data_IF_830968322856
#
_entry.id   IF_830968322856
#
_cell.length_a   1.000
_cell.length_b   1.000
_cell.length_c   1.000
_cell.angle_alpha   90.00
_cell.angle_beta   90.00
_cell.angle_gamma   90.00
#
_symmetry.space_group_name_H-M   'P 1'
#
loop_
_entity.id
_entity.type
_entity.pdbx_description
1 polymer ?
#
# COMPACT_ATOMS: atom_id res chain seq x y z
N UNK A 1 17.98 2.62 7.16
CA UNK A 1 16.80 1.96 6.29
C UNK A 1 17.36 1.46 5.45
N UNK A 2 16.10 -0.15 4.85
CA UNK A 2 16.44 -0.94 4.16
C UNK A 2 16.33 -0.32 2.74
N UNK A 3 16.80 -0.86 1.56
CA UNK A 3 17.06 -0.38 0.24
C UNK A 3 15.18 0.29 0.11
N UNK A 4 14.12 -1.49 0.40
CA UNK A 4 12.65 -0.95 0.14
C UNK A 4 12.06 0.08 0.84
N UNK A 5 12.52 0.23 2.40
CA UNK A 5 11.52 1.11 2.77
C UNK A 5 12.34 2.68 2.45
N UNK A 6 13.66 2.86 1.70
CA UNK A 6 13.77 4.00 1.24
C UNK A 6 12.62 4.54 -0.71
N UNK A 7 12.77 3.52 -1.17
CA UNK A 7 11.74 3.44 -1.90
C UNK A 7 10.83 3.47 -2.06
N UNK A 8 9.89 2.90 -1.11
CA UNK A 8 8.21 3.27 -0.29
C UNK A 8 8.79 4.69 -0.28
N UNK A 9 9.22 5.31 0.56
CA UNK A 9 9.56 6.70 1.11
C UNK A 9 9.47 7.33 -0.04
N UNK A 10 10.11 7.57 -0.88
CA UNK A 10 10.31 8.11 -2.26
C UNK A 10 9.04 8.02 -3.04
N UNK A 11 7.96 6.94 -2.97
CA UNK A 11 6.40 6.82 -3.67
C UNK A 11 6.06 7.71 -3.22
N UNK A 12 5.78 7.50 -1.63
CA UNK A 12 5.04 8.57 -0.83
C UNK A 12 5.04 9.97 -1.01
N UNK A 13 6.34 10.14 -0.90
CA UNK A 13 6.85 11.87 -1.13
C UNK A 13 6.44 12.34 -2.29
N UNK A 14 6.98 11.73 -3.87
CA UNK A 14 6.11 11.69 -4.82
C UNK A 14 4.53 12.50 -4.71
N UNK A 15 3.46 11.13 -4.28
CA UNK A 15 2.35 11.03 -4.84
C UNK A 15 1.60 12.40 -3.65
N UNK A 16 2.35 12.45 -2.61
CA UNK A 16 2.28 13.90 -1.69
C UNK A 16 2.46 14.87 -2.49
N UNK A 17 3.69 15.36 -3.19
CA UNK A 17 3.71 16.42 -3.67
C UNK A 17 2.84 16.49 -5.25
N UNK A 18 2.47 15.73 -5.86
CA UNK A 18 1.70 15.41 -6.97
C UNK A 18 0.11 16.03 -6.34
N UNK A 19 -0.26 15.90 -5.14
CA UNK A 19 -1.39 16.31 -4.27
C UNK A 19 -1.74 17.59 -4.31
N UNK A 20 -0.19 18.08 -3.99
CA UNK A 20 0.17 19.71 -3.34
C UNK A 20 0.00 20.30 -4.74
N UNK A 21 0.06 19.97 -5.98
CA UNK A 21 -0.01 20.36 -7.23
C UNK A 21 -1.25 21.75 -7.44
N UNK A 22 -2.08 21.63 -6.65
CA UNK A 22 -3.52 22.54 -7.03
C UNK A 22 -3.27 23.58 -6.96
N UNK A 23 -4.22 24.76 -7.49
CA UNK A 23 -3.76 26.27 -8.33
C UNK A 23 -3.87 27.31 -6.73
N UNK A 24 -2.59 27.11 -5.96
CA UNK A 24 -2.03 27.83 -5.58
C UNK A 24 -0.93 28.42 -5.02
N UNK A 25 -0.42 29.61 -4.33
CA UNK A 25 1.23 29.98 -4.66
C UNK A 25 1.94 28.85 -4.16
N UNK A 26 2.03 27.71 -3.36
CA UNK A 26 2.84 26.56 -2.82
C UNK A 26 2.76 25.80 -4.26
N UNK A 27 3.87 25.94 -4.60
CA UNK A 27 4.86 25.17 -5.20
C UNK A 27 5.28 24.01 -5.10
N UNK A 28 4.86 22.52 -5.61
CA UNK A 28 5.17 21.72 -5.09
C UNK A 28 6.21 21.15 -4.29
N UNK A 29 7.48 21.26 -4.31
CA UNK A 29 8.76 21.56 -3.67
C UNK A 29 8.47 21.94 -2.24
N UNK A 30 8.00 22.48 -1.92
CA UNK A 30 7.69 22.75 -0.49
C UNK A 30 6.62 21.82 0.35
N UNK A 31 6.02 20.86 -0.28
CA UNK A 31 5.01 19.96 0.16
C UNK A 31 5.91 18.61 0.00
N UNK A 32 6.60 18.24 -1.17
CA UNK A 32 7.42 17.21 -1.28
C UNK A 32 8.77 17.48 -0.20
N UNK A 33 9.12 18.46 0.76
CA UNK A 33 10.18 18.59 1.12
C UNK A 33 9.13 18.86 2.78
N UNK A 34 8.09 18.74 2.93
CA UNK A 34 7.81 18.61 4.36
C UNK A 34 6.94 17.41 4.34
N UNK A 35 6.63 17.03 3.42
CA UNK A 35 6.23 15.01 3.34
C UNK A 35 7.44 14.08 3.55
N UNK A 36 9.04 14.48 3.52
CA UNK A 36 10.30 14.01 3.86
C UNK A 36 10.67 14.27 5.32
N UNK A 37 9.97 15.12 6.05
CA UNK A 37 9.49 15.05 7.13
C UNK A 37 8.96 14.04 8.23
N UNK A 38 7.51 13.66 7.27
CA UNK A 38 6.25 12.83 8.23
C UNK A 38 6.92 11.72 8.48
N UNK A 39 6.92 11.37 9.79
CA UNK A 39 6.76 9.91 10.33
C UNK A 39 6.08 8.92 9.28
N UNK A 40 6.88 7.94 8.67
CA UNK A 40 5.87 6.71 8.10
C UNK A 40 5.22 5.61 8.84
N UNK A 41 4.35 5.43 8.73
CA UNK A 41 3.56 4.41 9.82
C UNK A 41 3.42 3.44 8.95
N UNK A 42 3.45 2.47 9.52
CA UNK A 42 2.96 1.04 8.87
C UNK A 42 1.59 0.00 9.65
N UNK A 43 1.28 -0.14 8.85
CA UNK A 43 0.53 -1.28 9.16
C UNK A 43 0.22 -2.83 8.77
N UNK A 44 -0.51 -3.85 9.16
CA UNK A 44 -0.38 -5.13 8.72
C UNK A 44 -2.00 -6.14 8.78
N UNK A 45 -2.29 -6.67 7.60
CA UNK A 45 -3.55 -7.41 8.39
C UNK A 45 -3.99 -8.60 7.19
N UNK A 46 -4.75 -9.53 7.41
CA UNK A 46 -4.90 -10.50 6.43
C UNK A 46 -5.84 -10.93 6.28
N UNK A 47 -6.63 -11.68 5.02
CA UNK A 47 -7.80 -12.84 5.13
C UNK A 47 -7.80 -14.07 4.32
N UNK A 48 -8.62 -14.53 4.71
CA UNK A 48 -8.53 -16.34 4.08
C UNK A 48 -9.35 -15.67 2.98
N UNK A 49 -9.32 -16.81 2.22
CA UNK A 49 -10.03 -16.62 0.78
C UNK A 49 -9.86 -18.24 0.21
N UNK A 50 -10.78 -18.72 -0.56
CA UNK A 50 -10.79 -20.06 -1.13
C UNK A 50 -9.63 -20.45 -2.17
N UNK A 51 -8.74 -21.33 -2.07
CA UNK A 51 -7.41 -21.33 -2.55
C UNK A 51 -7.84 -21.73 -4.56
N UNK A 52 -9.16 -22.24 -4.52
CA UNK A 52 -9.68 -22.14 -6.07
C UNK A 52 -9.91 -20.36 -6.69
N UNK A 53 -10.14 -19.60 -6.00
CA UNK A 53 -9.94 -18.04 -6.07
C UNK A 53 -8.95 -17.29 -6.10
N UNK A 54 -8.07 -18.09 -6.29
CA UNK A 54 -6.61 -17.25 -6.34
C UNK A 54 -6.54 -16.09 -7.20
N UNK A 55 -7.09 -16.69 -8.37
CA UNK A 55 -7.07 -15.55 -9.54
C UNK A 55 -8.25 -14.25 -9.70
N UNK A 56 -8.95 -14.59 -8.78
CA UNK A 56 -10.09 -13.51 -8.43
C UNK A 56 -9.58 -12.38 -7.29
N UNK A 57 -9.23 -13.36 -6.12
CA UNK A 57 -8.21 -12.47 -5.35
C UNK A 57 -7.12 -11.21 -5.81
N UNK A 58 -6.55 -11.74 -6.54
CA UNK A 58 -5.59 -11.09 -7.63
C UNK A 58 -5.87 -10.09 -8.49
N UNK A 59 -6.91 -10.13 -9.00
CA UNK A 59 -8.04 -9.25 -9.99
C UNK A 59 -8.09 -8.25 -9.14
N UNK A 60 -8.98 -8.34 -7.77
CA UNK A 60 -9.78 -7.78 -6.92
C UNK A 60 -8.69 -6.61 -6.15
N UNK A 61 -7.31 -7.21 -5.87
CA UNK A 61 -6.46 -6.20 -5.66
C UNK A 61 -5.64 -5.75 -6.70
N UNK A 62 -5.75 -6.14 -7.90
CA UNK A 62 -5.69 -4.83 -9.03
C UNK A 62 -6.59 -3.87 -8.86
N UNK A 63 -7.76 -4.10 -9.07
CA UNK A 63 -8.84 -3.09 -9.25
C UNK A 63 -8.78 -2.30 -7.60
N UNK A 64 -8.47 -2.39 -6.66
CA UNK A 64 -8.37 -1.92 -5.48
C UNK A 64 -6.85 -1.33 -5.64
N UNK A 65 -6.32 -1.18 -6.01
CA UNK A 65 -4.95 -0.42 -5.77
C UNK A 65 -5.06 -0.13 -7.31
N UNK A 66 -4.16 1.84 -7.26
CA UNK A 66 -3.99 2.83 -8.16
C UNK A 66 -2.26 1.89 -8.46
N UNK A 67 -2.27 1.78 -9.67
CA UNK A 67 -0.98 1.49 -10.44
C UNK A 67 -0.53 0.11 -10.12
N UNK A 68 -1.19 -0.60 -9.70
CA UNK A 68 -0.93 -2.10 -9.20
C UNK A 68 -0.14 -2.78 -10.22
N UNK A 69 1.44 -3.07 -9.54
CA UNK A 69 1.85 -4.35 -10.38
C UNK A 69 2.04 -5.62 -9.58
N UNK A 70 2.13 -6.03 -10.26
CA UNK A 70 2.27 -7.94 -9.96
C UNK A 70 3.87 -7.46 -9.88
N UNK A 71 4.37 -8.47 -8.51
CA UNK A 71 5.82 -8.68 -8.66
C UNK A 71 5.34 -9.91 -8.08
N UNK A 72 7.29 -11.00 -8.14
CA UNK A 72 7.24 -11.96 -8.00
C UNK A 72 7.34 -11.87 -6.46
N UNK A 73 6.52 -12.52 -5.63
CA UNK A 73 6.27 -12.84 -3.87
C UNK A 73 8.04 -12.90 -3.36
N UNK A 74 8.02 -11.95 -2.25
CA UNK A 74 9.16 -11.59 -1.54
C UNK A 74 9.33 -13.58 -0.39
N UNK A 75 10.30 -14.35 -0.88
CA UNK A 75 10.54 -15.35 0.49
C UNK A 75 10.62 -15.10 1.96
N UNK A 76 10.10 -13.45 1.72
CA UNK A 76 10.40 -12.85 3.41
C UNK A 76 9.55 -13.90 4.31
N UNK A 77 8.45 -14.64 4.46
CA UNK A 77 7.60 -14.83 5.36
C UNK A 77 6.83 -16.88 5.12
N UNK A 78 7.84 -17.72 4.71
CA UNK A 78 7.32 -18.99 4.92
C UNK A 78 6.66 -19.60 4.16
N UNK A 79 6.54 -19.20 2.72
CA UNK A 79 6.06 -19.88 0.94
C UNK A 79 7.03 -21.05 0.66
N UNK A 80 6.38 -22.12 0.93
CA UNK A 80 7.53 -23.14 0.72
C UNK A 80 6.91 -23.06 -0.75
N UNK A 81 7.47 -23.20 -1.69
CA UNK A 81 7.88 -23.95 -3.02
C UNK A 81 6.92 -23.33 -4.24
N UNK A 82 5.64 -22.68 -3.40
CA UNK A 82 4.86 -23.04 -4.35
C UNK A 82 3.85 -21.53 -5.09
N UNK A 83 4.98 -20.83 -5.28
CA UNK A 83 4.29 -19.64 -6.44
C UNK A 83 4.02 -18.25 -5.36
N UNK A 84 4.41 -17.88 -4.63
CA UNK A 84 3.45 -16.91 -3.48
C UNK A 84 3.95 -15.46 -4.95
N UNK A 85 2.21 -15.02 -4.86
CA UNK A 85 2.55 -13.43 -5.86
C UNK A 85 2.07 -12.62 -5.18
N UNK A 86 2.71 -11.52 -5.40
CA UNK A 86 2.53 -10.41 -4.76
C UNK A 86 2.03 -9.20 -5.85
N UNK A 87 1.35 -8.33 -5.25
CA UNK A 87 0.54 -7.30 -5.76
C UNK A 87 0.96 -5.88 -5.26
N UNK A 88 1.75 -4.83 -5.17
CA UNK A 88 2.19 -3.66 -5.04
C UNK A 88 1.05 -2.41 -5.84
N UNK A 89 0.84 -1.26 -4.81
CA UNK A 89 0.31 0.14 -5.53
C UNK A 89 0.01 0.69 -4.50
N UNK A 90 -0.99 2.01 -4.95
CA UNK A 90 -0.87 2.93 -3.75
C UNK A 90 -2.66 3.10 -3.82
N UNK A 91 -3.05 3.47 -2.39
CA UNK A 91 -4.46 3.85 -2.78
C UNK A 91 -4.77 4.30 -1.53
N UNK A 92 -5.34 5.66 -2.09
CA UNK A 92 -5.76 6.48 -1.17
C UNK A 92 -6.55 6.18 0.01
N UNK A 93 -6.17 6.75 1.19
CA UNK A 93 -6.35 6.73 2.29
C UNK A 93 -7.06 7.93 2.91
N UNK A 94 -7.47 7.86 4.24
CA UNK A 94 -7.63 9.31 5.14
C UNK A 94 -8.55 9.88 5.25
N UNK A 95 -8.84 11.27 5.27
CA UNK A 95 -9.79 12.17 5.02
C UNK A 95 -10.26 12.16 3.36
N UNK A 96 -10.92 11.79 3.25
CA UNK A 96 -11.44 12.37 1.84
C UNK A 96 -10.30 11.49 0.97
N UNK A 97 -9.74 10.37 1.23
CA UNK A 97 -8.97 9.49 -0.16
C UNK A 97 -7.81 10.37 0.06
N UNK A 98 -7.82 11.33 0.41
CA UNK A 98 -6.66 12.26 0.05
C UNK A 98 -4.49 11.61 0.26
N UNK A 99 -4.89 10.89 1.19
CA UNK A 99 -3.50 10.71 1.70
C UNK A 99 -3.04 9.19 1.20
N UNK A 100 -2.24 9.40 0.38
CA UNK A 100 -1.73 8.04 -0.08
C UNK A 100 -1.23 6.97 1.10
N UNK A 101 -1.57 5.83 0.45
CA UNK A 101 -0.94 4.66 1.74
C UNK A 101 -0.24 3.72 0.12
N UNK A 102 1.13 3.31 0.54
CA UNK A 102 1.36 2.28 -0.25
C UNK A 102 1.40 0.87 0.14
N UNK A 103 0.87 -0.05 -0.99
CA UNK A 103 -0.13 -1.00 0.06
C UNK A 103 1.09 -2.40 -0.79
N UNK A 104 1.51 -3.22 -0.04
CA UNK A 104 2.09 -4.54 -0.59
C UNK A 104 0.69 -5.65 -0.06
N UNK A 105 0.52 -6.43 -1.30
CA UNK A 105 -0.47 -7.54 -0.88
C UNK A 105 0.05 -8.98 -1.21
N UNK A 106 0.56 -9.89 -0.43
CA UNK A 106 1.45 -11.14 -0.61
C UNK A 106 0.28 -12.01 -0.60
N UNK A 107 0.11 -13.11 -1.65
CA UNK A 107 -1.23 -14.10 -2.09
C UNK A 107 -0.48 -15.30 -1.77
N UNK A 108 -0.65 -15.92 -0.63
CA UNK A 108 0.14 -17.51 -0.67
C UNK A 108 -1.41 -18.19 -0.72
N UNK A 109 -1.59 -18.42 -2.23
CA UNK A 109 -2.20 -19.39 -2.69
C UNK A 109 -2.57 -20.96 -2.76
N UNK A 110 -1.50 -21.44 -1.69
CA UNK A 110 -1.64 -23.06 -0.97
C UNK A 110 -2.23 -22.71 0.26
N UNK A 111 -2.02 -21.62 1.06
CA UNK A 111 -3.08 -21.43 2.08
C UNK A 111 -4.35 -21.17 2.15
N UNK A 112 -4.57 -20.36 1.05
CA UNK A 112 -5.91 -19.31 0.62
C UNK A 112 -5.42 -18.35 1.50
N UNK A 113 -4.61 -17.45 2.11
CA UNK A 113 -4.31 -16.30 3.07
C UNK A 113 -3.83 -15.72 1.79
N UNK A 114 -4.36 -14.26 2.26
CA UNK A 114 -3.73 -12.50 1.86
C UNK A 114 -3.13 -11.90 3.26
N UNK A 115 -2.12 -11.42 2.49
CA UNK A 115 -1.46 -10.57 3.70
C UNK A 115 -0.83 -9.08 3.41
N UNK A 116 -1.82 -7.91 3.76
CA UNK A 116 -1.23 -6.69 3.42
C UNK A 116 -0.53 -6.05 4.46
N UNK A 117 0.27 -5.85 3.52
CA UNK A 117 1.26 -4.90 4.61
C UNK A 117 0.64 -2.94 3.49
N UNK A 118 0.83 -2.30 4.63
CA UNK A 118 0.54 -0.52 4.11
C UNK A 118 1.16 0.30 5.04
N UNK A 119 1.61 1.65 4.13
CA UNK A 119 3.08 2.70 4.34
C UNK A 119 2.63 3.62 4.21
N UNK A 120 1.62 4.58 4.74
CA UNK A 120 1.49 6.18 4.75
C UNK A 120 2.47 6.65 5.60
N UNK A 121 2.17 8.60 5.26
CA UNK A 121 3.01 9.40 5.88
C UNK A 121 2.00 10.25 6.90
N UNK A 122 2.14 10.25 8.06
CA UNK A 122 1.56 10.67 8.92
C UNK A 122 1.79 12.34 9.39
N UNK A 123 0.83 12.84 9.33
CA UNK A 123 0.94 14.62 9.53
C UNK A 123 1.17 14.89 11.48
N UNK A 124 0.77 16.02 11.89
CA UNK A 124 0.75 16.28 13.09
C UNK A 124 -0.75 15.54 13.71
N UNK A 125 -1.66 15.12 13.23
CA UNK A 125 -2.79 14.65 13.58
C UNK A 125 -2.90 13.09 12.87
N UNK A 126 -2.88 12.21 13.84
CA UNK A 126 -2.64 10.82 13.34
C UNK A 126 -3.97 10.30 12.62
N UNK A 127 -3.68 9.79 11.84
CA UNK A 127 -5.08 9.77 10.78
C UNK A 127 -5.30 8.06 10.72
N UNK A 128 -4.41 7.39 10.94
CA UNK A 128 -4.18 5.94 10.73
C UNK A 128 -4.28 5.34 9.39
N UNK A 129 -3.91 5.93 8.41
CA UNK A 129 -3.60 5.97 7.00
C UNK A 129 -3.51 4.68 6.78
N UNK A 130 -2.47 3.99 6.72
CA UNK A 130 -1.83 2.72 7.09
C UNK A 130 -2.80 1.89 7.32
N UNK A 131 -3.48 1.84 8.65
CA UNK A 131 -4.38 1.27 8.80
C UNK A 131 -5.91 0.85 8.03
N UNK A 132 -6.10 2.02 7.46
CA UNK A 132 -7.25 2.40 6.65
C UNK A 132 -6.77 2.14 5.43
N UNK A 133 -5.78 1.83 5.26
CA UNK A 133 -5.54 1.59 3.98
C UNK A 133 -5.86 -0.32 3.90
N UNK A 134 -5.20 -0.54 4.78
CA UNK A 134 -5.58 -2.26 4.93
C UNK A 134 -6.73 -2.36 4.86
N UNK A 135 -7.62 -1.95 5.85
CA UNK A 135 -9.06 -1.92 5.90
C UNK A 135 -9.52 -2.16 4.46
N UNK A 136 -9.28 -1.12 3.63
CA UNK A 136 -10.04 -0.56 2.30
C UNK A 136 -9.75 -2.23 1.44
N UNK A 137 -8.36 -2.35 1.52
CA UNK A 137 -7.80 -3.43 0.35
C UNK A 137 -8.73 -4.56 1.00
N UNK A 138 -8.40 -5.32 2.62
CA UNK A 138 -9.05 -6.59 2.76
C UNK A 138 -10.68 -6.48 2.65
N UNK A 139 -11.41 -5.40 2.61
CA UNK A 139 -13.04 -5.26 2.23
C UNK A 139 -13.21 -5.28 0.71
N UNK A 140 -11.96 -5.24 -0.16
CA UNK A 140 -12.31 -5.38 -1.57
C UNK A 140 -12.15 -7.25 -1.86
N UNK A 141 -11.51 -7.87 -0.89
CA UNK A 141 -11.67 -9.18 -1.38
C UNK A 141 -12.95 -9.78 -0.92
N UNK A 142 -13.96 -9.76 -0.09
CA UNK A 142 -15.04 -9.81 0.34
C UNK A 142 -16.18 -9.96 -1.22
#
# INVERSE_FOLDING_TARGET
>A
MTSAGQEIDEVLVARLAELGTGPGPMRGGAVAWSARRLATETATGRASFDPASVEAVVASLREALEEADEVPGSDGAGVGDGGGRAVRGVVGSGFGGLNPAYVLAEVDAAAGEVRVAAWAKEGLIKQRSAAKAVDKVLAALT
#
